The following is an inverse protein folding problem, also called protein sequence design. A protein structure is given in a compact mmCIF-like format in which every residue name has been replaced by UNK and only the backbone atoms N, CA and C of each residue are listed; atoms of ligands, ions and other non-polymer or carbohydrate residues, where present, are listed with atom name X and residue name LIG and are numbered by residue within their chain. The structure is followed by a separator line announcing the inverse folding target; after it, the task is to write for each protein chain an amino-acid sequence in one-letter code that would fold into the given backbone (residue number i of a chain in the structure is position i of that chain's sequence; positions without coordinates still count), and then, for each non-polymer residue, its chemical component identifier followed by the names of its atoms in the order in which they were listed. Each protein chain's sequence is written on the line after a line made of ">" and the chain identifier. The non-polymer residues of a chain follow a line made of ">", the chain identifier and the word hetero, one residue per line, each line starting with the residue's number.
data_IF_823836156273
#
_entry.id   IF_823836156273
#
_cell.length_a   1.000
_cell.length_b   1.000
_cell.length_c   1.000
_cell.angle_alpha   90.00
_cell.angle_beta   90.00
_cell.angle_gamma   90.00
#
_symmetry.space_group_name_H-M   'P 1'
#
loop_
_entity.id
_entity.type
_entity.pdbx_description
1 polymer ?
#
# COMPACT_ATOMS: atom_id res chain seq x y z
N UNK A 1 -0.80 -7.91 -19.69
CA UNK A 1 -1.06 -8.28 -18.28
C UNK A 1 -0.21 -9.80 -18.45
N UNK A 2 0.70 -10.41 -17.19
CA UNK A 2 0.96 -12.10 -17.62
C UNK A 2 0.87 -12.74 -16.84
N UNK A 3 -0.02 -11.96 -15.93
CA UNK A 3 -0.77 -12.80 -14.68
C UNK A 3 -2.49 -12.86 -14.59
N UNK A 4 -2.88 -12.13 -15.15
CA UNK A 4 -4.27 -11.66 -15.53
C UNK A 4 -4.48 -10.96 -14.13
N UNK A 5 -3.76 -11.16 -12.88
CA UNK A 5 -4.61 -10.10 -11.64
C UNK A 5 -4.64 -8.84 -12.13
N UNK A 6 -5.45 -8.47 -11.60
CA UNK A 6 -6.20 -6.49 -11.10
C UNK A 6 -6.65 -6.26 -10.35
N UNK A 7 -6.31 -5.19 -9.82
CA UNK A 7 -7.35 -4.50 -9.02
C UNK A 7 -8.71 -4.64 -9.26
N UNK A 8 -9.92 -5.04 -8.62
CA UNK A 8 -9.04 -4.88 -7.13
C UNK A 8 -8.65 -6.11 -5.98
N UNK A 9 -8.46 -7.48 -6.82
CA UNK A 9 -7.85 -8.81 -6.47
C UNK A 9 -6.48 -8.79 -5.67
N UNK A 10 -6.87 -8.98 -4.21
CA UNK A 10 -5.83 -9.25 -3.38
C UNK A 10 -4.46 -9.64 -3.61
N UNK A 11 -4.70 -10.31 -4.87
CA UNK A 11 -3.73 -11.30 -4.93
C UNK A 11 -2.68 -10.37 -6.04
N UNK A 12 -3.21 -9.27 -6.59
CA UNK A 12 -2.71 -8.24 -7.30
C UNK A 12 -1.83 -7.61 -6.32
N UNK A 13 -2.22 -7.25 -5.33
CA UNK A 13 -1.50 -6.09 -4.42
C UNK A 13 -0.07 -7.10 -3.77
N UNK A 14 -0.41 -8.51 -3.16
CA UNK A 14 0.43 -8.85 -3.00
C UNK A 14 1.55 -9.46 -3.86
N UNK A 15 1.45 -9.90 -5.11
CA UNK A 15 2.19 -10.05 -6.46
C UNK A 15 2.80 -8.22 -6.44
N UNK A 16 2.28 -7.40 -6.01
CA UNK A 16 2.96 -5.75 -7.25
C UNK A 16 4.27 -5.89 -5.89
N UNK A 17 4.09 -6.00 -4.12
CA UNK A 17 4.61 -5.89 -3.39
C UNK A 17 5.71 -6.99 -3.08
N UNK A 18 5.59 -8.02 -3.76
CA UNK A 18 6.70 -9.58 -4.18
C UNK A 18 7.38 -8.88 -4.99
N UNK A 19 7.35 -8.27 -5.83
CA UNK A 19 8.09 -7.62 -7.42
C UNK A 19 8.84 -6.45 -6.87
N UNK A 20 8.19 -5.53 -6.06
CA UNK A 20 8.99 -4.93 -5.47
C UNK A 20 9.92 -4.51 -4.52
N UNK A 21 9.90 -6.40 -3.85
CA UNK A 21 10.83 -6.16 -2.71
C UNK A 21 10.52 -5.57 -1.52
N UNK A 22 9.13 -5.02 -1.35
CA UNK A 22 8.73 -4.66 -0.06
C UNK A 22 7.61 -5.42 0.13
N UNK A 23 7.25 -5.24 2.06
CA UNK A 23 6.39 -6.41 2.81
C UNK A 23 5.16 -5.04 2.62
N UNK A 24 3.72 -6.07 2.51
CA UNK A 24 2.89 -4.89 2.08
C UNK A 24 2.84 -4.25 3.14
N UNK A 25 3.01 -4.72 4.64
CA UNK A 25 2.85 -3.66 5.74
C UNK A 25 3.71 -2.33 5.90
N UNK A 26 4.95 -2.04 4.52
CA UNK A 26 6.17 -0.85 4.39
C UNK A 26 5.52 -0.27 3.09
N UNK A 27 4.27 -0.61 2.54
CA UNK A 27 3.77 -0.10 1.15
C UNK A 27 2.44 0.43 1.45
N UNK A 28 2.30 2.17 0.77
CA UNK A 28 1.57 2.68 1.16
C UNK A 28 0.62 2.68 -0.43
N UNK A 29 -1.11 2.58 -0.60
CA UNK A 29 -1.43 2.01 -1.99
C UNK A 29 -2.28 3.43 -1.68
N UNK A 30 -2.25 3.88 -3.26
CA UNK A 30 -3.32 5.18 -3.32
C UNK A 30 -3.72 5.48 -4.75
N UNK A 31 -5.48 5.52 -4.15
CA UNK A 31 -6.58 5.42 -5.46
C UNK A 31 -7.61 6.20 -5.49
N UNK A 32 -8.61 6.82 -6.47
CA UNK A 32 -9.86 7.00 -5.79
C UNK A 32 -10.94 6.10 -6.10
N UNK A 33 -10.79 5.20 -6.45
CA UNK A 33 -11.40 3.38 -6.00
C UNK A 33 -11.60 2.79 -4.69
N UNK A 34 -12.58 2.93 -4.04
CA UNK A 34 -12.58 2.29 -2.45
C UNK A 34 -12.37 1.35 -2.64
N UNK A 35 -12.70 0.33 -3.41
CA UNK A 35 -12.78 -0.85 -3.34
C UNK A 35 -11.17 -1.61 -4.11
N UNK A 36 -10.49 -0.55 -4.47
CA UNK A 36 -9.29 -0.83 -4.76
C UNK A 36 -8.57 -0.48 -3.47
N UNK A 37 -8.41 0.75 -2.69
CA UNK A 37 -8.27 0.64 -0.94
C UNK A 37 -8.32 -0.45 -0.41
N UNK A 38 -9.72 -0.84 -0.65
CA UNK A 38 -9.67 -2.07 0.66
C UNK A 38 -9.01 -3.47 -0.01
N UNK A 39 -8.68 -3.78 -1.54
CA UNK A 39 -8.34 -4.55 -1.63
C UNK A 39 -6.77 -4.52 -1.49
N UNK A 40 -6.14 -3.33 -1.46
CA UNK A 40 -4.74 -3.20 -0.83
C UNK A 40 -4.51 -3.32 1.01
N UNK A 41 -5.56 -2.69 1.38
CA UNK A 41 -5.85 -3.11 3.05
C UNK A 41 -5.50 -4.19 3.54
N UNK A 42 -6.32 -5.03 2.57
CA UNK A 42 -7.16 -6.82 2.77
C UNK A 42 -5.45 -7.48 2.52
N UNK A 43 -4.52 -6.81 2.02
CA UNK A 43 -2.92 -7.74 2.15
C UNK A 43 -2.09 -7.46 2.85
N UNK A 44 -2.23 -5.71 3.81
CA UNK A 44 -1.68 -5.55 4.97
C UNK A 44 -0.82 -4.67 4.47
N UNK A 45 -1.88 -3.70 3.43
CA UNK A 45 -1.00 -2.38 3.06
C UNK A 45 -1.22 -1.40 3.47
N UNK A 46 -1.26 -0.02 3.84
CA UNK A 46 -1.80 1.01 4.29
C UNK A 46 -2.32 1.91 3.40
N UNK A 47 -3.60 1.88 3.22
CA UNK A 47 -4.80 2.49 2.16
C UNK A 47 -4.96 3.58 1.97
N UNK A 48 -5.01 4.64 1.27
CA UNK A 48 -5.09 5.90 1.36
C UNK A 48 -5.97 6.04 -0.31
N UNK A 49 -7.10 6.51 0.62
CA UNK A 49 -8.47 7.38 -1.14
C UNK A 49 -7.72 8.53 -1.16
N UNK A 50 -7.67 8.70 -2.89
CA UNK A 50 -7.45 9.81 -3.00
C UNK A 50 -8.93 10.49 -3.33
N UNK A 51 -8.69 11.37 -2.90
CA UNK A 51 -9.77 12.66 -3.10
C UNK A 51 -9.41 14.06 -3.25
N UNK A 52 -8.45 14.76 -3.11
CA UNK A 52 -7.94 15.60 -3.53
C UNK A 52 -6.30 15.84 -3.09
N UNK A 53 -5.12 16.24 -3.43
CA UNK A 53 -3.69 16.29 -3.64
C UNK A 53 -3.53 16.83 -1.82
N UNK A 54 -4.30 18.04 -1.62
CA UNK A 54 -3.59 18.18 0.29
C UNK A 54 -4.08 17.57 1.11
N UNK A 55 -5.45 16.63 1.22
CA UNK A 55 -5.73 15.35 1.78
C UNK A 55 -4.84 13.73 1.69
N UNK A 56 -4.71 13.95 0.64
CA UNK A 56 -3.96 12.72 0.28
C UNK A 56 -2.38 12.92 0.67
N UNK A 57 -1.57 13.94 0.15
CA UNK A 57 -0.50 14.35 0.93
C UNK A 57 -0.22 14.39 2.49
N UNK A 58 -1.26 14.83 3.23
CA UNK A 58 -1.53 14.33 4.75
C UNK A 58 -1.31 12.85 4.83
N UNK A 59 -2.42 12.48 4.33
CA UNK A 59 -2.50 10.82 4.37
C UNK A 59 -1.37 10.18 4.29
N UNK A 60 -0.73 10.01 3.55
CA UNK A 60 0.71 9.48 3.24
C UNK A 60 2.19 10.67 4.18
N UNK A 61 2.28 11.31 3.94
CA UNK A 61 2.42 11.86 5.68
C UNK A 61 2.62 11.17 6.49
N UNK A 62 1.32 11.12 7.44
CA UNK A 62 0.99 10.40 8.44
C UNK A 62 1.33 8.90 8.50
N UNK A 63 1.29 7.91 7.44
CA UNK A 63 1.63 6.99 7.56
C UNK A 63 3.06 6.94 7.26
N UNK A 64 3.57 7.74 6.72
CA UNK A 64 5.08 7.33 6.95
C UNK A 64 5.77 8.09 7.85
N UNK A 65 5.14 8.94 8.71
CA UNK A 65 5.84 9.22 10.40
C UNK A 65 5.17 8.04 11.43
N UNK A 66 4.06 7.87 11.55
CA UNK A 66 3.74 6.51 12.39
C UNK A 66 4.92 5.22 12.12
N UNK A 67 5.17 5.17 10.52
CA UNK A 67 6.52 3.95 10.86
C UNK A 67 7.90 4.60 10.94
N UNK A 68 8.26 5.76 10.89
CA UNK A 68 9.72 6.28 11.38
C UNK A 68 9.67 5.91 12.76
N UNK A 69 8.19 6.41 13.62
CA UNK A 69 8.65 5.82 14.91
C UNK A 69 8.58 4.71 15.25
N UNK A 70 7.98 3.34 14.39
CA UNK A 70 7.98 2.03 14.61
C UNK A 70 9.51 1.47 14.58
N UNK A 71 10.98 2.04 14.55
CA UNK A 71 11.76 1.65 14.20
C UNK A 71 12.42 0.40 13.28
N UNK A 72 13.44 0.03 12.73
CA UNK A 72 13.95 -0.31 11.86
C UNK A 72 14.03 -2.12 12.16
N UNK A 73 13.05 -2.50 11.68
CA UNK A 73 12.77 -4.39 11.73
C UNK A 73 12.68 -4.73 10.19
N UNK A 74 13.83 -5.29 9.71
CA UNK A 74 13.73 -5.89 8.38
C UNK A 74 14.89 -5.89 7.53
N UNK A 75 15.65 -6.68 8.20
CA UNK A 75 16.79 -7.15 7.45
C UNK A 75 16.58 -7.92 6.55
N UNK A 76 17.57 -7.39 5.16
CA UNK A 76 16.92 -8.41 4.09
C UNK A 76 18.17 -9.45 3.96
N UNK A 77 17.91 -10.72 4.35
CA UNK A 77 18.91 -11.54 3.92
C UNK A 77 18.84 -11.87 2.32
#
# INVERSE_FOLDING_TARGET
>A
MEEGLMEPDPAFYAVVCRRLGVLPEQAVFVDDLAVCVEGAEAVGMTGVLHRDNATTIAAVEAALDSRRTAGPGGDHV
#
